data_IF_742296701012
#
_entry.id   IF_742296701012
#
_cell.length_a   1.000
_cell.length_b   1.000
_cell.length_c   1.000
_cell.angle_alpha   90.00
_cell.angle_beta   90.00
_cell.angle_gamma   90.00
#
_symmetry.space_group_name_H-M   'P 1'
#
loop_
_entity.id
_entity.type
_entity.pdbx_description
1 polymer ?
#
# COMPACT_ATOMS: atom_id res chain seq x y z
N UNK A 1 14.28 -9.63 -1.62
CA UNK A 1 12.90 -9.46 -2.47
C UNK A 1 12.33 -8.09 -2.15
N UNK A 2 12.31 -7.10 -2.70
CA UNK A 2 11.79 -5.90 -2.55
C UNK A 2 10.46 -6.51 -3.23
N UNK A 3 9.23 -5.91 -2.69
CA UNK A 3 7.82 -6.25 -3.08
C UNK A 3 7.11 -4.51 -2.88
N UNK A 4 6.53 -4.09 -3.77
CA UNK A 4 5.52 -3.23 -4.49
C UNK A 4 4.81 -3.50 -4.86
N UNK A 5 3.60 -2.59 -3.96
CA UNK A 5 1.95 -2.78 -3.94
C UNK A 5 1.73 -1.63 -4.32
N UNK A 6 1.16 -1.36 -5.19
CA UNK A 6 0.33 -0.03 -5.82
C UNK A 6 -1.31 -0.23 -5.57
N UNK A 7 -2.15 0.70 -5.26
CA UNK A 7 -3.30 0.42 -4.66
C UNK A 7 -3.73 1.44 -5.09
N UNK A 8 -4.96 1.12 -6.45
CA UNK A 8 -5.98 2.88 -6.92
C UNK A 8 -7.05 3.10 -5.80
N UNK A 9 -7.18 4.29 -5.39
CA UNK A 9 -8.57 4.16 -4.06
C UNK A 9 -9.38 4.93 -5.00
N UNK A 10 -10.51 4.65 -4.44
CA UNK A 10 -11.95 5.18 -4.62
C UNK A 10 -12.52 6.26 -3.94
N UNK A 11 -11.17 6.92 -3.02
CA UNK A 11 -10.48 8.22 -2.36
C UNK A 11 -9.80 9.28 -2.74
N UNK A 12 -10.01 10.44 -2.46
CA UNK A 12 -8.82 11.20 -2.25
C UNK A 12 -7.89 10.97 -1.32
N UNK A 13 -8.48 10.83 -0.33
CA UNK A 13 -7.76 10.98 1.18
C UNK A 13 -8.28 9.58 2.40
N UNK A 14 -7.15 8.97 2.96
CA UNK A 14 -6.86 8.47 3.84
C UNK A 14 -7.22 8.76 4.80
N UNK A 15 -7.92 9.23 5.94
CA UNK A 15 -7.31 9.22 6.97
C UNK A 15 -6.31 8.05 8.07
N UNK A 16 -4.92 8.77 7.77
CA UNK A 16 -3.79 8.03 8.34
C UNK A 16 -3.40 9.48 9.51
N UNK A 17 -2.67 8.45 10.41
CA UNK A 17 -1.79 9.06 11.61
C UNK A 17 -0.53 8.86 11.33
N UNK A 18 0.70 9.83 11.32
CA UNK A 18 1.77 9.66 11.66
C UNK A 18 2.47 8.47 12.45
N UNK A 19 2.09 7.92 13.50
CA UNK A 19 2.06 6.62 13.73
C UNK A 19 1.35 5.34 13.29
N UNK A 20 1.07 5.60 12.13
CA UNK A 20 0.13 4.53 11.75
C UNK A 20 1.21 3.10 11.20
N UNK A 21 0.87 1.83 11.69
CA UNK A 21 1.76 1.40 11.45
C UNK A 21 1.78 0.72 9.88
N UNK A 22 2.71 -0.28 9.81
CA UNK A 22 2.65 -0.59 7.99
C UNK A 22 1.46 -1.37 7.68
N UNK A 23 1.07 -2.40 8.92
CA UNK A 23 0.02 -3.31 8.64
C UNK A 23 -1.45 -2.26 8.56
N UNK A 24 -1.44 -1.03 9.36
CA UNK A 24 -2.64 -0.78 9.34
C UNK A 24 -3.16 0.40 8.19
N UNK A 25 -1.92 0.73 7.35
CA UNK A 25 -1.84 1.21 6.26
C UNK A 25 -2.56 0.42 5.11
N UNK A 26 -1.83 -0.87 5.29
CA UNK A 26 -2.34 -1.54 4.55
C UNK A 26 -3.82 -2.30 4.33
N UNK A 27 -4.25 -2.47 5.57
CA UNK A 27 -5.61 -2.27 5.90
C UNK A 27 -6.79 -1.47 5.71
N UNK A 28 -6.22 -0.36 5.61
CA UNK A 28 -7.01 1.06 5.40
C UNK A 28 -6.78 1.22 3.90
N UNK A 29 -5.86 1.13 3.07
CA UNK A 29 -5.81 1.29 1.56
C UNK A 29 -6.41 -0.08 1.03
N UNK A 30 -6.78 -1.44 1.61
CA UNK A 30 -7.07 -2.60 0.87
C UNK A 30 -8.70 -2.07 0.89
N UNK A 31 -9.40 -1.22 1.71
CA UNK A 31 -10.58 -1.23 1.97
C UNK A 31 -11.12 0.01 0.99
N UNK A 32 -10.34 0.77 0.67
CA UNK A 32 -10.56 1.88 -0.49
C UNK A 32 -10.17 1.46 -1.60
N UNK A 33 -9.76 0.33 -2.23
CA UNK A 33 -8.98 0.27 -2.95
C UNK A 33 -10.08 -0.67 -4.39
N UNK A 34 -9.95 0.75 -5.97
CA UNK A 34 -10.50 -0.54 -7.16
C UNK A 34 -9.90 -1.31 -7.61
N UNK A 35 -8.41 -1.66 -7.32
CA UNK A 35 -7.90 -2.79 -7.66
C UNK A 35 -6.06 -1.87 -7.39
N UNK A 36 -5.26 -3.32 -7.41
CA UNK A 36 -3.83 -3.25 -7.05
C UNK A 36 -3.16 -3.84 -8.02
N UNK A 37 -2.09 -3.40 -8.21
CA UNK A 37 -0.67 -4.12 -8.71
C UNK A 37 0.66 -4.10 -8.07
N UNK A 38 1.07 -5.30 -8.14
CA UNK A 38 2.73 -5.86 -7.76
C UNK A 38 3.45 -5.88 -8.05
N UNK A 39 4.76 -5.55 -7.95
CA UNK A 39 6.04 -5.35 -9.03
C UNK A 39 7.03 -6.12 -7.53
N UNK A 40 7.83 -7.12 -7.35
CA UNK A 40 9.06 -7.87 -7.19
C UNK A 40 10.39 -7.68 -7.81
N UNK A 41 10.93 -6.70 -7.21
CA UNK A 41 12.37 -6.46 -7.39
C UNK A 41 13.71 -7.66 -6.54
N UNK A 42 14.42 -7.84 -7.04
CA UNK A 42 15.62 -8.33 -6.48
C UNK A 42 16.89 -7.48 -6.63
N UNK A 43 17.37 -7.49 -5.63
CA UNK A 43 18.76 -6.62 -4.62
C UNK A 43 20.14 -7.98 -4.47
N UNK A 44 21.58 -7.66 -5.10
CA UNK A 44 22.31 -8.52 -4.59
C UNK A 44 23.65 -7.23 -4.52
N UNK A 45 23.72 -7.56 -3.19
CA UNK A 45 25.11 -6.79 -3.06
C UNK A 45 26.43 -6.76 -3.50
#
# INVERSE_FOLDING_TARGET
>A
HYVFTVHALNVESIPLDQNASGAMVEILASGYSLGSATLTGIYSR
#
